data_IF_861050209254
#
_entry.id   IF_861050209254
#
_cell.length_a   1.000
_cell.length_b   1.000
_cell.length_c   1.000
_cell.angle_alpha   90.00
_cell.angle_beta   90.00
_cell.angle_gamma   90.00
#
_symmetry.space_group_name_H-M   'P 1'
#
loop_
_entity.id
_entity.type
_entity.pdbx_description
1 polymer ?
#
# COMPACT_ATOMS: atom_id res chain seq x y z
N UNK A 1 -44.79 -16.31 -67.96
CA UNK A 1 -44.80 -15.75 -66.84
C UNK A 1 -45.24 -14.33 -66.73
N UNK A 2 -46.72 -14.19 -66.27
CA UNK A 2 -47.47 -12.93 -65.82
C UNK A 2 -46.54 -12.20 -65.25
N UNK A 3 -46.72 -10.76 -65.70
CA UNK A 3 -46.48 -9.76 -64.68
C UNK A 3 -46.63 -9.29 -63.90
N UNK A 4 -47.62 -9.75 -63.37
CA UNK A 4 -47.86 -9.88 -61.89
C UNK A 4 -47.50 -10.76 -60.75
N UNK A 5 -46.81 -12.16 -61.75
CA UNK A 5 -46.24 -13.32 -60.67
C UNK A 5 -44.86 -12.73 -60.28
N UNK A 6 -44.27 -11.38 -61.48
CA UNK A 6 -42.70 -10.89 -61.31
C UNK A 6 -42.95 -10.22 -59.98
N UNK A 7 -43.84 -9.66 -60.07
CA UNK A 7 -43.99 -8.55 -59.06
C UNK A 7 -43.91 -9.45 -57.62
N UNK A 8 -44.55 -10.00 -57.56
CA UNK A 8 -45.09 -10.62 -56.57
C UNK A 8 -43.87 -11.22 -56.03
N UNK A 9 -43.37 -12.08 -56.78
CA UNK A 9 -41.83 -12.75 -56.32
C UNK A 9 -40.48 -11.95 -56.01
N UNK A 10 -40.97 -10.78 -56.28
CA UNK A 10 -39.58 -9.78 -55.99
C UNK A 10 -39.99 -9.17 -54.91
N UNK A 11 -41.04 -9.10 -54.48
CA UNK A 11 -41.85 -8.04 -53.32
C UNK A 11 -41.55 -9.30 -52.24
N UNK A 12 -41.79 -10.53 -52.44
CA UNK A 12 -41.68 -11.89 -51.51
C UNK A 12 -39.92 -11.87 -51.04
N UNK A 13 -39.14 -11.52 -51.91
CA UNK A 13 -37.56 -11.75 -51.97
C UNK A 13 -37.07 -10.64 -51.17
N UNK A 14 -37.27 -8.94 -51.61
CA UNK A 14 -37.10 -8.10 -50.82
C UNK A 14 -37.92 -8.12 -49.60
N UNK A 15 -38.75 -8.71 -49.34
CA UNK A 15 -39.32 -8.88 -47.59
C UNK A 15 -38.49 -10.43 -47.04
N UNK A 16 -38.22 -11.33 -47.78
CA UNK A 16 -37.70 -11.82 -47.28
C UNK A 16 -36.18 -11.55 -46.75
N UNK A 17 -35.46 -10.45 -47.58
CA UNK A 17 -33.63 -10.02 -47.33
C UNK A 17 -34.08 -8.87 -46.08
N UNK A 18 -35.06 -8.35 -46.26
CA UNK A 18 -35.51 -7.07 -44.92
C UNK A 18 -35.66 -7.89 -43.49
N UNK A 19 -36.21 -9.10 -43.75
CA UNK A 19 -36.50 -10.02 -42.16
C UNK A 19 -35.36 -10.43 -42.09
N UNK A 20 -34.28 -10.86 -42.95
CA UNK A 20 -32.96 -11.32 -42.48
C UNK A 20 -32.12 -10.25 -42.02
N UNK A 21 -32.09 -8.97 -42.29
CA UNK A 21 -31.54 -7.67 -42.00
C UNK A 21 -32.50 -7.38 -40.65
N UNK A 22 -33.33 -7.62 -40.55
CA UNK A 22 -34.19 -7.38 -38.80
C UNK A 22 -33.30 -8.06 -37.86
N UNK A 23 -33.16 -9.21 -37.93
CA UNK A 23 -33.16 -10.78 -37.29
C UNK A 23 -31.23 -10.64 -37.29
N UNK A 24 -30.49 -10.03 -38.34
CA UNK A 24 -28.87 -9.88 -38.20
C UNK A 24 -28.81 -8.95 -37.14
N UNK A 25 -29.88 -7.89 -37.28
CA UNK A 25 -29.32 -6.57 -36.22
C UNK A 25 -29.58 -6.52 -34.86
N UNK A 26 -30.61 -7.75 -34.43
CA UNK A 26 -30.94 -8.08 -32.83
C UNK A 26 -30.23 -8.71 -31.76
N UNK A 27 -29.04 -9.07 -32.61
CA UNK A 27 -28.24 -9.71 -31.36
C UNK A 27 -27.48 -8.88 -30.12
N UNK A 28 -28.39 -8.30 -29.76
CA UNK A 28 -27.64 -7.69 -28.63
C UNK A 28 -27.34 -8.38 -27.75
N UNK A 29 -26.20 -8.39 -27.71
CA UNK A 29 -25.28 -9.35 -26.95
C UNK A 29 -25.63 -9.16 -25.01
N UNK A 30 -26.96 -9.44 -24.85
CA UNK A 30 -27.34 -9.76 -23.73
C UNK A 30 -26.46 -9.72 -22.28
N UNK A 31 -25.60 -10.17 -22.69
CA UNK A 31 -24.25 -10.81 -21.74
C UNK A 31 -23.04 -9.84 -21.88
N UNK A 32 -23.59 -8.87 -22.76
CA UNK A 32 -22.08 -7.89 -22.46
C UNK A 32 -21.85 -7.04 -21.90
N UNK A 33 -21.18 -7.23 -20.66
CA UNK A 33 -20.92 -5.75 -19.21
C UNK A 33 -19.55 -5.88 -19.17
N UNK A 34 -19.74 -4.43 -19.17
CA UNK A 34 -18.30 -3.43 -18.96
C UNK A 34 -18.10 -3.16 -17.47
N UNK A 35 -16.80 -3.65 -16.76
CA UNK A 35 -17.06 -4.00 -15.58
C UNK A 35 -15.86 -2.57 -15.25
N UNK A 36 -15.80 -1.61 -14.01
CA UNK A 36 -14.89 -0.69 -13.76
C UNK A 36 -14.05 -1.15 -12.94
N UNK A 37 -13.12 -1.85 -14.08
CA UNK A 37 -12.00 -2.32 -13.88
C UNK A 37 -10.94 -1.76 -15.15
N UNK A 38 -9.82 -0.83 -14.94
CA UNK A 38 -9.08 -1.10 -16.15
C UNK A 38 -7.27 -2.00 -15.88
N UNK A 39 -6.68 -2.30 -16.57
CA UNK A 39 -5.58 -2.91 -16.15
C UNK A 39 -4.35 -2.61 -17.58
N UNK A 40 -3.40 -1.92 -17.40
CA UNK A 40 -2.05 -1.61 -18.32
C UNK A 40 -3.51 -0.64 -19.32
N UNK A 41 -4.42 0.30 -19.34
CA UNK A 41 -5.29 0.79 -20.05
C UNK A 41 -6.47 0.58 -20.30
N UNK A 42 -6.33 -0.66 -20.55
CA UNK A 42 -7.74 -1.84 -20.88
C UNK A 42 -8.57 -1.84 -20.10
N UNK A 43 -9.87 -1.37 -20.62
CA UNK A 43 -10.89 -1.62 -20.10
C UNK A 43 -11.46 -2.99 -20.18
N UNK A 44 -11.86 -3.54 -18.43
CA UNK A 44 -12.31 -5.11 -18.37
C UNK A 44 -13.58 -5.08 -18.76
N UNK A 45 -14.31 -6.38 -19.53
CA UNK A 45 -15.13 -6.11 -20.14
C UNK A 45 -15.58 -7.86 -20.17
N UNK A 46 -17.19 -8.61 -20.26
CA UNK A 46 -17.10 -9.92 -20.34
C UNK A 46 -16.46 -10.75 -21.57
N UNK A 47 -16.28 -10.01 -22.59
CA UNK A 47 -15.58 -10.18 -23.90
C UNK A 47 -13.74 -10.92 -23.70
N UNK A 48 -13.22 -9.69 -22.76
CA UNK A 48 -11.84 -9.83 -22.67
C UNK A 48 -11.75 -10.21 -21.14
N UNK A 49 -12.52 -10.55 -20.28
CA UNK A 49 -12.22 -10.96 -18.41
C UNK A 49 -11.05 -12.14 -18.82
N UNK A 50 -11.27 -13.24 -19.33
CA UNK A 50 -10.11 -14.02 -19.28
C UNK A 50 -8.56 -14.24 -19.94
N UNK A 51 -8.30 -12.88 -20.44
CA UNK A 51 -7.42 -12.70 -20.95
C UNK A 51 -7.20 -11.28 -21.32
N UNK A 52 -7.19 -10.38 -20.38
CA UNK A 52 -7.43 -8.71 -20.59
C UNK A 52 -6.32 -7.98 -21.57
N UNK A 53 -4.92 -8.81 -21.03
CA UNK A 53 -3.66 -8.58 -21.90
C UNK A 53 -3.68 -8.83 -23.29
N UNK A 54 -4.40 -9.68 -23.37
CA UNK A 54 -4.15 -10.94 -25.30
C UNK A 54 -2.82 -11.67 -24.77
N UNK A 55 -2.29 -11.81 -23.74
CA UNK A 55 -0.67 -12.80 -23.50
C UNK A 55 -0.98 -13.72 -22.71
N UNK A 56 -2.38 -13.94 -22.16
CA UNK A 56 -2.46 -15.12 -20.93
C UNK A 56 -2.25 -15.04 -19.66
N UNK A 57 -1.69 -13.64 -19.18
CA UNK A 57 -1.55 -13.56 -17.78
C UNK A 57 -2.30 -12.58 -16.67
N UNK A 58 -2.98 -12.07 -17.52
CA UNK A 58 -4.17 -11.34 -16.56
C UNK A 58 -5.59 -11.57 -17.01
N UNK A 59 -6.05 -12.18 -16.04
CA UNK A 59 -7.99 -12.55 -16.01
C UNK A 59 -8.78 -11.72 -15.26
N UNK A 60 -9.91 -11.76 -14.91
CA UNK A 60 -10.57 -10.82 -13.93
C UNK A 60 -12.13 -12.30 -14.21
N UNK A 61 -12.19 -12.39 -12.66
CA UNK A 61 -13.44 -13.41 -12.58
C UNK A 61 -14.41 -12.23 -11.41
N UNK A 62 -15.67 -12.23 -11.79
CA UNK A 62 -16.41 -11.04 -10.74
C UNK A 62 -18.07 -10.73 -11.63
N UNK A 63 -18.73 -10.45 -10.95
CA UNK A 63 -20.17 -9.76 -11.22
C UNK A 63 -20.18 -8.36 -11.39
N UNK A 64 -18.94 -7.20 -11.14
CA UNK A 64 -18.76 -6.00 -10.96
C UNK A 64 -18.95 -5.31 -10.09
N UNK A 65 -19.36 -6.08 -8.66
CA UNK A 65 -19.34 -5.29 -7.67
C UNK A 65 -18.71 -5.70 -6.55
N UNK A 66 -17.51 -7.36 -6.75
CA UNK A 66 -16.77 -7.96 -5.80
C UNK A 66 -16.33 -9.12 -7.40
N UNK A 67 -15.17 -8.99 -7.53
CA UNK A 67 -14.30 -10.18 -8.13
C UNK A 67 -13.10 -10.01 -7.92
N UNK A 68 -12.01 -11.06 -8.22
CA UNK A 68 -10.90 -11.20 -8.33
C UNK A 68 -10.04 -11.20 -9.54
N UNK A 69 -9.50 -10.08 -9.69
CA UNK A 69 -8.20 -9.78 -10.85
C UNK A 69 -7.15 -10.60 -10.65
N UNK A 70 -6.43 -11.59 -11.53
CA UNK A 70 -5.24 -12.60 -11.01
C UNK A 70 -4.21 -12.37 -11.95
N UNK A 71 -3.30 -11.89 -11.57
CA UNK A 71 -1.87 -11.62 -12.34
C UNK A 71 -1.05 -12.94 -12.17
N UNK A 72 -0.69 -13.37 -13.44
CA UNK A 72 0.12 -14.65 -13.41
C UNK A 72 1.20 -14.66 -14.16
N UNK A 73 2.49 -13.89 -13.78
CA UNK A 73 3.67 -13.70 -14.30
C UNK A 73 3.69 -12.78 -15.39
N UNK A 74 2.52 -11.42 -14.82
CA UNK A 74 1.93 -10.08 -15.51
C UNK A 74 3.44 -9.50 -16.12
N UNK A 75 3.72 -8.63 -16.78
CA UNK A 75 4.42 -7.51 -16.82
C UNK A 75 3.58 -6.28 -17.41
N UNK A 76 3.96 -5.36 -17.23
CA UNK A 76 3.08 -4.09 -17.23
C UNK A 76 4.27 -3.13 -16.71
N UNK A 77 4.64 -2.82 -18.22
CA UNK A 77 5.96 -1.83 -18.23
C UNK A 77 5.95 -0.40 -18.19
N UNK A 78 5.41 -0.17 -19.27
CA UNK A 78 4.00 1.58 -19.48
C UNK A 78 2.86 1.07 -19.47
N UNK A 79 2.23 2.16 -19.39
CA UNK A 79 0.76 2.81 -19.29
C UNK A 79 0.44 3.98 -19.61
N UNK A 80 -0.38 4.33 -20.69
CA UNK A 80 -0.31 5.73 -21.80
C UNK A 80 -1.55 6.41 -20.87
N UNK A 81 -1.29 7.77 -20.59
CA UNK A 81 -2.35 8.43 -20.15
C UNK A 81 -2.96 8.06 -18.90
N UNK A 82 -2.69 7.08 -17.96
CA UNK A 82 -3.81 6.59 -16.36
C UNK A 82 -2.94 7.36 -15.55
N UNK A 83 -3.72 7.60 -14.59
CA UNK A 83 -3.39 7.40 -13.48
C UNK A 83 -2.60 6.66 -12.55
N UNK A 84 -2.72 5.50 -12.88
CA UNK A 84 -2.47 4.00 -12.18
C UNK A 84 -2.94 2.99 -13.65
N UNK A 85 -2.27 1.63 -13.24
CA UNK A 85 -1.34 0.93 -14.43
C UNK A 85 -2.95 -0.43 -13.97
N UNK A 86 -3.15 -0.35 -12.73
CA UNK A 86 -4.85 -1.17 -12.40
C UNK A 86 -5.44 -0.38 -11.65
N UNK A 87 -6.81 0.23 -12.18
CA UNK A 87 -7.65 1.13 -11.79
C UNK A 87 -8.55 0.35 -11.59
N UNK A 88 -9.49 0.18 -10.21
CA UNK A 88 -10.65 -0.55 -9.69
C UNK A 88 -11.76 0.75 -9.18
N UNK A 89 -12.98 0.96 -9.68
CA UNK A 89 -13.98 1.49 -8.35
C UNK A 89 -15.14 0.68 -8.25
N UNK A 90 -14.69 -0.86 -8.29
CA UNK A 90 -15.20 -2.08 -7.81
C UNK A 90 -15.10 -2.21 -6.45
N UNK A 91 -16.39 -2.08 -5.73
CA UNK A 91 -16.63 -2.18 -4.38
C UNK A 91 -15.27 -2.65 -3.61
N UNK A 92 -14.89 -4.49 -4.02
CA UNK A 92 -14.26 -5.04 -3.26
C UNK A 92 -13.59 -5.82 -4.38
N UNK A 93 -12.23 -5.52 -4.57
CA UNK A 93 -11.36 -6.34 -5.27
C UNK A 93 -10.12 -7.34 -4.75
N UNK A 94 -10.50 -8.43 -5.49
CA UNK A 94 -9.18 -9.14 -4.82
C UNK A 94 -8.08 -9.49 -5.78
N UNK A 95 -6.84 -8.92 -5.62
CA UNK A 95 -5.69 -9.45 -6.23
C UNK A 95 -5.20 -10.54 -5.94
N UNK A 96 -5.51 -11.72 -6.74
CA UNK A 96 -4.67 -12.71 -6.69
C UNK A 96 -3.46 -13.18 -7.34
N UNK A 97 -2.39 -13.16 -6.93
CA UNK A 97 -0.74 -13.33 -7.05
C UNK A 97 -0.66 -14.10 -7.39
N UNK A 98 -0.54 -15.52 -8.60
CA UNK A 98 0.62 -15.97 -8.71
C UNK A 98 1.69 -16.15 -9.80
N UNK A 99 2.84 -16.52 -9.91
CA UNK A 99 4.24 -16.28 -10.62
C UNK A 99 5.08 -15.01 -10.03
N UNK A 100 5.59 -14.69 -11.05
CA UNK A 100 6.28 -12.79 -10.68
C UNK A 100 5.47 -12.34 -11.32
N UNK A 101 5.19 -10.86 -10.47
CA UNK A 101 4.22 -9.61 -11.57
C UNK A 101 5.45 -8.59 -11.34
N UNK A 102 5.30 -8.17 -12.19
CA UNK A 102 5.62 -6.67 -12.36
C UNK A 102 4.56 -5.37 -12.96
N UNK A 103 4.56 -4.37 -12.45
CA UNK A 103 3.97 -3.53 -12.40
C UNK A 103 4.99 -1.89 -12.59
N UNK A 104 5.08 -1.06 -13.49
CA UNK A 104 5.48 0.31 -13.98
C UNK A 104 7.03 0.12 -13.60
N UNK A 105 7.70 -1.28 -13.49
CA UNK A 105 8.90 -1.15 -13.79
C UNK A 105 9.73 -0.73 -14.85
N UNK A 106 9.04 0.10 -15.45
CA UNK A 106 9.86 0.72 -16.54
C UNK A 106 10.41 2.14 -16.52
N UNK A 107 10.62 2.88 -17.30
CA UNK A 107 11.34 4.11 -17.22
C UNK A 107 10.48 5.22 -16.67
N UNK A 108 8.76 5.08 -17.34
CA UNK A 108 8.03 5.72 -17.20
C UNK A 108 6.83 5.23 -16.60
N UNK A 109 6.75 5.15 -14.80
CA UNK A 109 6.16 5.15 -14.15
C UNK A 109 4.84 6.18 -13.64
N UNK A 110 3.79 5.62 -14.06
CA UNK A 110 2.35 6.33 -13.94
C UNK A 110 2.19 7.36 -11.99
N UNK A 111 1.38 8.32 -11.80
CA UNK A 111 1.49 8.67 -10.84
C UNK A 111 1.02 7.40 -9.83
N UNK A 112 0.31 6.89 -9.56
CA UNK A 112 0.09 5.30 -8.96
C UNK A 112 0.19 4.34 -9.69
N UNK A 113 0.63 2.88 -8.86
CA UNK A 113 0.55 1.69 -9.52
C UNK A 113 -0.06 0.72 -9.19
N UNK A 114 -1.11 0.46 -8.61
CA UNK A 114 -2.39 0.16 -8.37
C UNK A 114 -3.51 1.19 -7.63
N UNK A 115 -4.36 1.87 -7.91
CA UNK A 115 -5.98 2.43 -7.19
C UNK A 115 -7.02 2.01 -7.34
N UNK A 116 -7.23 1.41 -5.92
CA UNK A 116 -9.00 1.06 -5.62
C UNK A 116 -9.70 1.07 -4.48
N UNK A 117 -10.95 1.00 -4.45
CA UNK A 117 -11.89 1.06 -3.07
C UNK A 117 -11.24 0.22 -2.50
N UNK A 118 -12.02 -0.44 -2.07
CA UNK A 118 -11.55 -2.10 -1.14
C UNK A 118 -10.75 -3.23 -1.70
N UNK A 119 -9.31 -3.63 -1.69
CA UNK A 119 -8.61 -3.97 -2.43
C UNK A 119 -7.87 -5.23 -1.07
N UNK A 120 -8.09 -6.36 -1.57
CA UNK A 120 -6.93 -7.59 -0.94
C UNK A 120 -6.37 -8.02 -1.96
N UNK A 121 -4.97 -8.03 -1.31
CA UNK A 121 -3.91 -8.87 -2.19
C UNK A 121 -3.94 -10.10 -1.10
N UNK A 122 -3.63 -11.26 -2.58
CA UNK A 122 -3.86 -12.70 -1.90
C UNK A 122 -2.78 -13.22 -2.70
N UNK A 123 -2.06 -14.38 -2.54
CA UNK A 123 -1.35 -15.62 -3.52
C UNK A 123 -0.44 -15.69 -3.05
N UNK A 124 0.38 -17.05 -3.51
CA UNK A 124 1.93 -17.48 -3.04
C UNK A 124 2.31 -16.42 -4.37
N UNK A 125 2.19 -15.84 -5.38
CA UNK A 125 2.91 -15.13 -6.52
C UNK A 125 3.70 -14.00 -5.44
N UNK A 126 4.42 -13.35 -6.34
CA UNK A 126 5.25 -11.92 -6.06
C UNK A 126 4.79 -10.64 -6.81
N UNK A 127 4.60 -9.46 -6.69
CA UNK A 127 4.48 -8.32 -6.78
C UNK A 127 4.89 -7.42 -6.90
N UNK A 128 6.24 -6.67 -7.62
CA UNK A 128 6.67 -5.86 -7.93
C UNK A 128 5.82 -4.59 -7.96
N UNK A 129 5.79 -3.40 -7.49
CA UNK A 129 5.13 -2.49 -8.09
C UNK A 129 6.16 -1.16 -7.94
N UNK A 130 5.98 -0.34 -9.32
CA UNK A 130 6.59 1.05 -9.16
C UNK A 130 5.82 2.21 -9.52
N UNK A 131 5.82 3.21 -8.83
CA UNK A 131 4.93 4.18 -9.27
C UNK A 131 6.14 5.74 -8.31
N UNK A 132 5.59 6.67 -8.97
CA UNK A 132 5.83 8.75 -8.50
C UNK A 132 5.26 8.74 -7.34
N UNK A 133 3.81 8.55 -6.84
CA UNK A 133 3.31 9.06 -5.46
C UNK A 133 2.84 7.50 -4.64
N UNK A 134 2.28 6.38 -5.37
CA UNK A 134 1.60 5.56 -3.92
C UNK A 134 1.90 4.28 -5.16
N UNK A 135 2.66 3.27 -4.93
CA UNK A 135 2.42 1.92 -5.38
C UNK A 135 1.34 1.27 -5.31
N UNK A 136 0.76 1.10 -4.16
CA UNK A 136 -0.29 0.72 -3.88
C UNK A 136 -1.40 1.67 -3.19
N UNK A 137 -2.88 1.93 -3.17
CA UNK A 137 -3.82 3.00 -3.15
C UNK A 137 -4.68 2.77 -2.87
N UNK A 138 -5.48 2.38 -1.50
CA UNK A 138 -6.93 1.64 -2.24
C UNK A 138 -7.90 2.87 -0.37
N UNK A 139 -9.07 2.99 -0.58
CA UNK A 139 -9.66 3.19 0.50
C UNK A 139 -9.95 1.75 1.90
N UNK A 140 -9.83 0.90 1.29
CA UNK A 140 -9.41 -0.02 2.46
C UNK A 140 -8.44 -1.43 1.50
N UNK A 141 -7.57 -1.46 2.38
CA UNK A 141 -6.21 -2.32 1.83
C UNK A 141 -5.94 -3.43 3.22
N UNK A 142 -6.12 -4.63 2.30
CA UNK A 142 -6.00 -6.17 3.49
C UNK A 142 -5.10 -6.75 2.38
N UNK A 143 -3.84 -6.72 3.11
CA UNK A 143 -2.80 -7.35 2.52
C UNK A 143 -2.65 -9.19 3.86
N UNK A 144 -3.40 -10.21 2.79
CA UNK A 144 -3.40 -11.53 3.54
C UNK A 144 -2.03 -12.33 3.18
N UNK A 145 -2.12 -12.48 2.01
CA UNK A 145 -0.42 -13.78 1.72
C UNK A 145 0.42 -12.58 0.55
N UNK A 146 1.28 -13.11 -0.16
CA UNK A 146 2.03 -13.53 -0.86
C UNK A 146 3.35 -12.09 -0.78
N UNK A 147 4.11 -11.71 -1.68
CA UNK A 147 5.58 -10.79 -1.54
C UNK A 147 5.36 -9.63 -2.70
N UNK A 148 4.80 -8.67 -1.59
CA UNK A 148 5.11 -6.92 -2.28
C UNK A 148 6.50 -6.38 -2.16
N UNK A 149 7.19 -6.26 -3.38
CA UNK A 149 7.98 -5.16 -3.36
C UNK A 149 7.50 -3.66 -4.40
N UNK A 150 8.03 -2.43 -3.40
CA UNK A 150 6.97 -1.18 -4.08
C UNK A 150 8.45 -0.85 -4.03
N UNK A 151 8.33 -0.03 -5.20
CA UNK A 151 9.50 0.58 -5.81
C UNK A 151 9.11 2.39 -6.20
N UNK A 152 8.75 3.12 -5.07
CA UNK A 152 8.87 4.77 -5.22
C UNK A 152 9.86 5.54 -6.13
N UNK A 153 9.70 5.78 -7.09
CA UNK A 153 10.14 6.27 -8.30
C UNK A 153 10.24 7.76 -8.46
N UNK A 154 11.36 8.41 -8.75
CA UNK A 154 11.29 9.88 -9.71
C UNK A 154 10.85 9.95 -10.77
N UNK A 155 10.54 10.78 -11.01
CA UNK A 155 10.40 11.33 -12.84
C UNK A 155 11.67 12.03 -12.90
N UNK A 156 12.45 11.78 -14.31
CA UNK A 156 13.34 12.41 -14.72
C UNK A 156 13.68 14.09 -14.81
N UNK A 157 12.50 14.79 -15.26
CA UNK A 157 12.04 16.04 -15.43
C UNK A 157 11.30 16.64 -14.38
N UNK A 158 10.90 16.37 -13.15
CA UNK A 158 10.38 16.87 -12.40
C UNK A 158 11.04 17.16 -10.87
N UNK A 159 11.09 17.97 -10.39
CA UNK A 159 10.89 18.29 -8.86
C UNK A 159 9.96 17.83 -7.90
N UNK A 160 10.04 16.43 -7.56
CA UNK A 160 9.20 15.30 -6.84
C UNK A 160 7.83 16.23 -6.69
N UNK A 161 7.26 16.63 -6.66
CA UNK A 161 5.75 17.29 -6.60
C UNK A 161 4.89 16.52 -5.22
N UNK A 162 5.04 15.01 -5.63
CA UNK A 162 3.86 14.38 -4.62
C UNK A 162 5.01 13.77 -3.18
N UNK A 163 4.10 13.42 -2.30
CA UNK A 163 4.60 12.55 -1.68
C UNK A 163 4.79 11.03 -1.86
N UNK A 164 5.99 10.31 -2.15
CA UNK A 164 6.07 8.75 -1.76
C UNK A 164 5.19 7.75 -1.03
N UNK A 165 4.50 6.91 -1.47
CA UNK A 165 3.95 6.14 -0.38
C UNK A 165 4.16 4.44 -0.82
N UNK A 166 4.72 3.93 -0.23
CA UNK A 166 4.72 2.10 -0.51
C UNK A 166 3.20 1.81 -0.35
N UNK A 167 2.67 1.49 1.16
CA UNK A 167 1.26 1.16 0.56
C UNK A 167 0.35 2.27 1.29
N UNK A 168 -0.72 2.88 0.93
CA UNK A 168 -1.29 3.92 1.17
C UNK A 168 -2.70 3.28 1.56
N UNK A 169 -3.10 3.80 2.95
CA UNK A 169 -4.64 3.08 2.98
C UNK A 169 -5.51 4.63 3.66
N UNK A 170 -6.74 5.19 3.21
CA UNK A 170 -7.34 5.87 3.30
C UNK A 170 -8.57 5.72 4.79
N UNK A 171 -8.84 4.74 4.83
CA UNK A 171 -9.56 4.17 6.02
C UNK A 171 -9.17 2.90 6.90
N UNK A 172 -8.65 2.03 6.25
CA UNK A 172 -8.05 0.79 6.85
C UNK A 172 -7.05 -0.39 6.23
N UNK A 173 -5.56 0.47 7.02
CA UNK A 173 -4.55 -0.85 6.49
C UNK A 173 -4.73 -2.05 7.26
N UNK A 174 -4.88 -3.20 6.72
CA UNK A 174 -4.57 -4.58 7.26
C UNK A 174 -3.39 -5.32 6.69
N UNK A 175 -2.74 -5.65 7.15
CA UNK A 175 -1.38 -6.58 6.92
C UNK A 175 -1.59 -8.08 8.08
N UNK A 176 -2.18 -9.02 7.60
CA UNK A 176 -2.61 -10.30 8.19
C UNK A 176 -1.60 -10.86 7.65
N UNK A 177 -0.68 -11.35 6.71
CA UNK A 177 0.69 -12.20 6.20
C UNK A 177 1.55 -11.71 5.17
N UNK A 178 2.17 -11.92 4.85
CA UNK A 178 3.24 -11.78 3.34
C UNK A 178 4.78 -11.29 4.06
N UNK A 179 5.55 -11.03 2.80
CA UNK A 179 6.39 -10.57 2.75
C UNK A 179 6.73 -9.50 1.98
N UNK A 180 6.88 -8.12 2.64
CA UNK A 180 6.49 -6.52 2.34
C UNK A 180 7.90 -6.11 2.48
N UNK A 181 7.96 -5.24 0.96
CA UNK A 181 9.09 -4.56 1.13
C UNK A 181 9.27 -3.22 0.79
N UNK A 182 9.00 -2.25 0.95
CA UNK A 182 9.48 -0.68 0.32
C UNK A 182 10.87 -0.26 -0.09
N UNK A 183 10.86 -0.04 -1.59
CA UNK A 183 12.23 0.61 -1.76
C UNK A 183 11.89 2.26 -2.49
N UNK A 184 12.93 3.17 -2.13
CA UNK A 184 12.92 4.39 -2.57
C UNK A 184 14.01 4.41 -3.48
N UNK A 185 13.97 5.28 -4.41
CA UNK A 185 14.96 5.73 -5.66
C UNK A 185 15.80 6.80 -4.98
N UNK A 186 17.14 6.29 -4.99
CA UNK A 186 18.14 6.97 -4.14
C UNK A 186 18.29 8.64 -4.48
N UNK A 187 17.66 9.18 -5.21
CA UNK A 187 17.33 10.36 -6.16
C UNK A 187 16.05 10.78 -5.70
N UNK A 188 15.20 10.29 -4.90
CA UNK A 188 14.04 10.93 -4.17
C UNK A 188 14.27 11.61 -3.06
N UNK A 189 13.78 12.96 -3.73
CA UNK A 189 13.92 14.10 -2.43
C UNK A 189 12.55 14.33 -1.73
N UNK A 190 11.70 14.37 -2.29
CA UNK A 190 10.12 14.43 -1.61
C UNK A 190 9.99 13.70 -0.44
N UNK A 191 8.67 14.32 0.61
CA UNK A 191 8.68 13.66 1.63
C UNK A 191 8.02 12.35 1.46
N UNK A 192 8.02 11.22 1.92
CA UNK A 192 7.84 9.52 1.62
C UNK A 192 7.46 9.00 2.98
N UNK A 193 6.51 8.22 2.55
CA UNK A 193 6.32 7.03 3.74
C UNK A 193 6.15 5.36 3.52
N UNK A 194 6.43 4.43 4.34
CA UNK A 194 6.60 3.30 3.99
C UNK A 194 5.04 2.50 3.95
N UNK A 195 4.52 2.26 5.04
CA UNK A 195 3.23 2.67 5.24
C UNK A 195 2.01 3.72 5.72
N UNK A 196 1.48 3.57 5.06
CA UNK A 196 0.63 5.38 5.55
C UNK A 196 -1.12 4.52 5.28
N UNK A 197 -1.89 4.93 6.68
CA UNK A 197 -3.28 5.15 6.77
C UNK A 197 -3.59 5.98 7.46
N UNK A 198 -4.34 6.80 6.81
CA UNK A 198 -5.24 8.09 7.64
C UNK A 198 -6.06 7.74 8.85
N UNK A 199 -6.76 6.63 9.07
CA UNK A 199 -7.27 6.29 9.99
C UNK A 199 -6.48 4.62 11.06
N UNK A 200 -6.84 3.77 10.68
CA UNK A 200 -6.69 2.52 11.64
C UNK A 200 -5.51 1.68 10.86
N UNK A 201 -4.34 1.35 11.22
CA UNK A 201 -3.32 0.24 10.70
C UNK A 201 -3.08 -0.62 11.38
N UNK A 202 -3.02 -2.06 11.12
CA UNK A 202 -3.12 -3.30 12.00
C UNK A 202 -2.28 -4.21 11.18
N UNK A 203 -1.11 -4.61 11.81
CA UNK A 203 -0.51 -5.23 11.30
C UNK A 203 -0.47 -6.88 12.41
N UNK A 204 -1.26 -7.84 11.90
CA UNK A 204 -1.41 -9.04 12.51
C UNK A 204 -0.28 -10.44 12.39
N UNK A 205 0.37 -9.93 10.97
CA UNK A 205 2.02 -11.04 11.04
C UNK A 205 2.34 -10.44 9.83
N UNK A 206 3.07 -11.53 9.05
CA UNK A 206 4.29 -10.61 8.06
C UNK A 206 5.44 -10.82 8.25
N UNK A 207 6.21 -10.13 7.41
CA UNK A 207 7.44 -9.83 7.61
C UNK A 207 7.24 -8.32 6.53
N UNK A 208 7.95 -6.98 6.87
CA UNK A 208 8.15 -5.62 6.43
C UNK A 208 9.55 -5.65 6.91
N UNK A 209 9.95 -4.73 5.66
CA UNK A 209 11.25 -4.23 5.15
C UNK A 209 10.91 -2.70 4.67
N UNK A 210 11.36 -1.69 5.56
CA UNK A 210 10.94 -0.34 5.13
C UNK A 210 13.10 -0.02 5.27
N UNK A 211 13.32 0.51 3.54
CA UNK A 211 14.33 1.39 4.26
C UNK A 211 14.59 2.50 3.31
N UNK A 212 14.81 3.69 4.14
CA UNK A 212 15.27 4.54 3.66
C UNK A 212 16.55 5.44 3.65
N UNK A 213 16.98 3.99 3.43
CA UNK A 213 18.65 4.59 3.93
C UNK A 213 19.29 5.13 2.66
N UNK A 214 18.92 4.92 1.48
CA UNK A 214 19.31 5.50 0.10
C UNK A 214 18.63 6.67 -0.26
N UNK A 215 17.83 7.03 0.40
CA UNK A 215 17.27 8.15 0.01
C UNK A 215 17.30 9.80 0.29
N UNK A 216 17.64 10.67 0.01
CA UNK A 216 17.69 12.23 0.40
C UNK A 216 16.43 12.82 0.67
N UNK A 217 15.38 11.77 0.20
CA UNK A 217 13.97 12.07 1.55
C UNK A 217 14.10 12.05 2.64
N UNK A 218 13.13 12.97 2.88
CA UNK A 218 12.51 13.15 4.26
C UNK A 218 11.36 12.41 4.72
N UNK A 219 11.66 11.36 5.54
CA UNK A 219 9.92 10.36 5.50
C UNK A 219 9.96 9.28 6.89
N UNK A 220 8.66 9.29 7.50
CA UNK A 220 7.99 8.25 8.02
C UNK A 220 8.07 6.72 7.46
N UNK A 221 8.74 5.59 8.58
CA UNK A 221 8.77 4.85 8.02
C UNK A 221 7.43 3.65 7.59
N UNK A 222 6.51 3.72 9.08
CA UNK A 222 5.02 4.33 9.16
C UNK A 222 3.93 4.70 9.75
N UNK A 223 2.93 5.35 9.40
CA UNK A 223 2.18 6.71 9.60
C UNK A 223 1.10 5.81 10.14
N UNK A 224 -0.10 6.25 11.16
CA UNK A 224 -1.12 6.08 11.14
C UNK A 224 -1.50 7.20 11.94
N UNK A 225 -2.41 7.46 11.34
CA UNK A 225 -2.93 8.87 11.70
C UNK A 225 -4.29 9.06 13.24
N UNK A 226 -4.39 7.58 13.41
CA UNK A 226 -5.46 7.02 14.00
C UNK A 226 -4.89 6.26 15.39
N UNK A 227 -4.76 5.16 14.81
CA UNK A 227 -4.56 4.04 15.62
C UNK A 227 -3.47 2.61 15.19
N UNK A 228 -2.45 2.58 15.31
CA UNK A 228 -1.61 1.95 14.71
C UNK A 228 -1.21 0.57 16.17
N UNK A 229 -2.00 -0.82 15.43
CA UNK A 229 -1.99 -2.18 15.98
C UNK A 229 -0.74 -2.83 15.76
N UNK A 230 -0.26 -3.59 16.43
CA UNK A 230 0.68 -4.35 15.90
C UNK A 230 0.17 -5.94 16.79
N UNK A 231 -0.19 -6.72 16.08
CA UNK A 231 -0.48 -8.31 17.27
C UNK A 231 0.49 -9.25 16.74
N UNK A 232 1.15 -9.36 15.32
CA UNK A 232 2.11 -9.71 15.49
C UNK A 232 3.34 -9.76 14.34
N UNK A 233 4.26 -10.66 13.34
CA UNK A 233 4.97 -10.24 12.39
C UNK A 233 6.25 -10.05 12.48
N UNK A 234 7.08 -10.09 11.93
CA UNK A 234 8.75 -9.45 12.00
C UNK A 234 9.02 -7.99 11.50
N UNK A 235 9.22 -6.55 12.06
CA UNK A 235 9.18 -5.34 11.04
C UNK A 235 10.41 -4.78 11.34
N UNK A 236 11.22 -4.44 10.41
CA UNK A 236 12.03 -3.79 10.28
C UNK A 236 11.94 -2.39 9.52
N UNK A 237 12.14 -1.17 10.26
CA UNK A 237 11.68 -0.13 9.74
C UNK A 237 13.20 0.73 9.78
N UNK A 238 13.26 1.65 8.98
CA UNK A 238 14.66 2.83 8.91
C UNK A 238 13.99 4.07 8.16
N UNK A 239 13.62 5.39 8.85
CA UNK A 239 12.93 6.11 8.54
C UNK A 239 14.25 7.44 8.89
N UNK A 240 14.13 8.50 7.74
CA UNK A 240 15.07 9.28 7.84
C UNK A 240 14.48 10.80 8.52
N UNK A 241 12.91 10.52 9.33
CA UNK A 241 12.54 11.23 10.14
C UNK A 241 12.33 10.32 10.67
N UNK A 242 10.94 9.80 11.01
CA UNK A 242 10.44 9.25 11.90
C UNK A 242 10.27 7.48 11.70
N UNK A 243 10.88 6.55 12.52
CA UNK A 243 10.17 5.32 11.90
C UNK A 243 9.27 5.44 12.24
N UNK A 244 8.19 5.42 13.38
CA UNK A 244 7.05 5.28 12.93
C UNK A 244 6.32 6.33 13.93
N UNK A 245 4.97 6.77 13.30
CA UNK A 245 4.33 8.00 14.10
C UNK A 245 3.22 7.05 14.28
N UNK A 246 2.14 7.41 15.29
CA UNK A 246 0.80 7.13 15.69
C UNK A 246 -0.08 8.37 16.89
N UNK A 247 -1.21 8.05 16.49
CA UNK A 247 -2.29 8.87 17.86
C UNK A 247 -2.60 7.92 18.31
N UNK A 248 -2.49 6.87 18.73
CA UNK A 248 -2.42 5.69 19.54
C UNK A 248 -2.15 4.53 19.08
N UNK A 249 -1.46 3.63 19.81
CA UNK A 249 -0.73 2.46 19.40
C UNK A 249 -0.90 1.43 20.40
N UNK A 250 -0.83 0.25 20.05
CA UNK A 250 -1.07 -1.15 20.78
C UNK A 250 -0.27 -2.55 20.26
N UNK A 251 0.44 -2.48 21.11
CA UNK A 251 1.45 -3.89 20.87
C UNK A 251 1.22 -5.02 21.58
N UNK A 252 0.83 -5.84 20.73
CA UNK A 252 0.54 -7.27 21.68
C UNK A 252 1.05 -8.47 21.50
N UNK A 253 1.77 -8.43 20.44
CA UNK A 253 2.79 -9.25 19.64
C UNK A 253 3.77 -8.97 18.76
N UNK A 254 4.98 -9.84 18.26
CA UNK A 254 5.45 -9.34 17.00
C UNK A 254 6.97 -8.72 17.66
N UNK A 255 7.76 -8.60 16.84
CA UNK A 255 8.80 -7.68 17.05
C UNK A 255 9.54 -7.07 15.95
N UNK A 256 9.57 -5.78 16.40
CA UNK A 256 9.87 -4.52 16.09
C UNK A 256 10.66 -4.17 15.88
N UNK A 257 12.01 -3.92 14.76
CA UNK A 257 12.96 -2.98 14.78
C UNK A 257 13.30 -1.70 14.26
N UNK A 258 13.31 -0.79 14.53
CA UNK A 258 12.69 0.66 14.40
C UNK A 258 14.17 1.76 14.25
N UNK A 259 14.58 1.99 13.50
CA UNK A 259 15.41 3.46 13.88
C UNK A 259 15.37 4.93 12.87
N UNK A 260 15.97 5.33 13.03
CA UNK A 260 15.80 6.70 12.43
C UNK A 260 17.06 7.72 12.62
N UNK A 261 17.67 8.11 11.57
CA UNK A 261 18.21 9.48 11.72
C UNK A 261 17.33 10.76 12.04
N UNK A 262 17.43 10.98 13.30
CA UNK A 262 16.87 12.22 13.34
C UNK A 262 17.30 13.72 13.03
N UNK A 263 16.93 14.02 11.61
CA UNK A 263 16.86 14.52 11.21
C UNK A 263 15.90 16.15 11.04
N UNK A 264 15.84 17.10 11.53
CA UNK A 264 15.20 18.46 11.65
C UNK A 264 14.28 18.84 10.55
N UNK A 265 13.38 18.15 10.94
CA UNK A 265 12.30 18.56 9.68
C UNK A 265 10.56 18.50 10.19
N UNK A 266 9.66 18.91 9.46
CA UNK A 266 8.37 18.68 9.32
C UNK A 266 7.36 17.56 9.56
N UNK A 267 7.28 17.50 10.80
CA UNK A 267 6.16 16.06 11.18
C UNK A 267 4.92 16.64 11.02
N UNK A 268 3.48 15.74 10.79
CA UNK A 268 2.35 15.90 10.95
C UNK A 268 2.13 15.74 12.50
N UNK A 269 1.34 16.89 13.09
CA UNK A 269 0.50 16.79 13.96
C UNK A 269 -0.90 16.31 13.90
N UNK A 270 -1.00 15.21 14.58
CA UNK A 270 -1.72 13.72 14.17
C UNK A 270 -3.12 14.23 15.68
N UNK A 271 -2.72 15.50 16.26
CA UNK A 271 -3.80 16.11 17.02
C UNK A 271 -4.61 17.25 15.88
N UNK A 272 -3.75 18.01 15.11
CA UNK A 272 -4.39 19.32 14.95
C UNK A 272 -4.14 18.75 13.04
N UNK A 273 -3.85 18.28 12.93
CA UNK A 273 -3.82 18.08 11.01
C UNK A 273 -2.69 19.03 10.77
N UNK A 274 -1.74 19.44 10.93
CA UNK A 274 -1.38 20.90 10.61
C UNK A 274 0.30 20.26 10.60
N UNK A 275 1.29 20.50 9.83
CA UNK A 275 2.86 20.40 9.51
C UNK A 275 3.49 21.19 10.67
N UNK A 276 3.49 20.19 11.95
CA UNK A 276 4.65 20.68 12.91
C UNK A 276 6.09 21.10 12.61
N UNK A 277 6.91 22.04 12.52
CA UNK A 277 8.76 21.98 12.10
C UNK A 277 9.23 21.53 13.44
N UNK A 278 9.64 20.41 13.91
CA UNK A 278 10.49 19.78 14.85
C UNK A 278 11.19 18.80 14.85
N UNK A 279 11.76 18.11 15.56
CA UNK A 279 13.06 16.72 15.64
C UNK A 279 11.58 16.11 16.36
N UNK A 280 11.03 14.94 16.08
CA UNK A 280 10.42 14.42 17.14
C UNK A 280 10.64 12.80 17.48
N UNK A 281 11.84 12.32 17.18
CA UNK A 281 12.54 11.36 17.52
C UNK A 281 12.45 9.73 17.12
N UNK A 282 12.66 8.54 17.03
CA UNK A 282 12.54 7.53 16.79
C UNK A 282 10.94 7.23 16.17
N UNK A 283 10.35 7.39 17.39
CA UNK A 283 9.12 6.93 17.75
C UNK A 283 7.92 8.15 18.31
N UNK A 284 7.12 7.97 17.77
CA UNK A 284 6.05 8.90 18.13
C UNK A 284 4.63 8.67 18.39
N UNK A 285 4.32 8.39 19.53
CA UNK A 285 3.14 7.71 19.83
C UNK A 285 2.24 8.47 20.69
N UNK A 286 1.53 9.79 20.23
CA UNK A 286 0.95 10.98 20.44
C UNK A 286 0.40 10.94 21.69
N UNK A 287 -0.97 10.07 21.76
CA UNK A 287 -1.76 10.39 23.24
C UNK A 287 -1.47 8.93 24.13
N UNK A 288 -1.27 7.58 23.43
CA UNK A 288 -1.71 6.65 24.21
C UNK A 288 -0.74 5.23 23.51
N UNK A 289 0.05 4.70 24.20
CA UNK A 289 1.15 3.27 23.65
C UNK A 289 0.50 2.28 24.80
N UNK A 290 0.27 1.13 24.82
CA UNK A 290 0.23 0.09 25.23
C UNK A 290 0.92 -1.11 24.71
N UNK A 291 1.44 -1.82 25.66
CA UNK A 291 2.36 -2.90 25.25
C UNK A 291 1.88 -4.18 26.07
N UNK A 292 1.51 -4.71 25.49
CA UNK A 292 1.08 -6.23 26.38
C UNK A 292 1.86 -7.30 26.12
N UNK A 293 2.27 -7.64 25.19
CA UNK A 293 3.01 -8.61 24.18
C UNK A 293 4.42 -8.15 23.02
N UNK A 294 5.20 -8.72 22.83
CA UNK A 294 5.95 -8.88 21.99
C UNK A 294 7.74 -8.02 22.14
N UNK A 295 8.25 -7.40 21.10
CA UNK A 295 9.40 -6.71 21.37
C UNK A 295 9.37 -5.74 20.56
N UNK A 296 9.96 -4.29 21.35
CA UNK A 296 10.12 -2.82 20.26
C UNK A 296 11.51 -2.70 20.87
N UNK A 297 12.17 -2.59 19.25
CA UNK A 297 13.89 -1.79 19.86
C UNK A 297 13.48 -0.70 18.84
N UNK A 298 13.66 0.47 19.45
CA UNK A 298 14.17 1.65 18.66
C UNK A 298 15.76 2.12 18.90
N UNK A 299 16.29 2.97 17.70
CA UNK A 299 17.26 2.96 17.71
C UNK A 299 17.56 4.34 16.80
N UNK A 300 18.23 5.73 17.73
CA UNK A 300 18.45 6.50 16.96
C UNK A 300 19.59 6.44 16.58
N UNK A 301 19.83 6.58 15.10
CA UNK A 301 21.38 6.48 14.39
C UNK A 301 22.17 7.95 14.80
N UNK A 302 21.31 8.86 14.60
CA UNK A 302 22.31 10.19 14.30
C UNK A 302 21.37 11.56 15.29
N UNK A 303 21.56 11.82 15.75
CA UNK A 303 20.59 12.60 16.97
C UNK A 303 21.38 14.04 16.80
N UNK A 304 20.30 15.27 15.97
CA UNK A 304 20.68 16.45 15.76
C UNK A 304 20.71 17.47 17.22
N UNK A 305 19.20 17.13 17.79
CA UNK A 305 19.09 17.30 19.30
C UNK A 305 18.64 16.34 19.93
N UNK A 306 19.93 16.53 21.37
CA UNK A 306 20.11 15.03 22.35
C UNK A 306 18.63 15.03 23.05
N UNK A 307 17.93 16.29 23.34
CA UNK A 307 16.30 16.55 24.46
C UNK A 307 15.38 16.03 23.73
N UNK A 308 15.53 15.82 22.19
CA UNK A 308 14.51 15.09 21.65
C UNK A 308 13.97 13.87 21.93
N UNK A 309 12.79 13.45 22.49
CA UNK A 309 12.93 11.60 22.63
C UNK A 309 13.14 11.26 21.57
N UNK A 310 13.39 9.30 22.10
CA UNK A 310 13.87 8.47 20.60
C UNK A 310 12.43 7.94 21.17
N UNK A 311 11.90 8.04 21.77
CA UNK A 311 10.30 7.87 22.27
C UNK A 311 9.49 8.62 22.98
N UNK A 312 8.16 8.69 22.51
CA UNK A 312 7.01 9.50 22.86
C UNK A 312 6.23 9.02 23.22
N UNK A 313 5.50 8.71 24.41
CA UNK A 313 3.69 9.13 24.57
C UNK A 313 3.71 9.71 25.95
N UNK A 314 2.29 10.16 25.62
CA UNK A 314 1.78 10.99 26.69
C UNK A 314 1.06 10.01 27.68
N UNK A 315 0.62 9.08 26.95
CA UNK A 315 0.17 7.73 28.10
C UNK A 315 1.00 6.42 27.63
N UNK A 316 1.79 5.81 28.88
CA UNK A 316 2.46 4.71 28.42
C UNK A 316 2.21 3.31 29.40
N UNK A 317 1.32 2.19 28.70
CA UNK A 317 0.72 1.41 29.61
C UNK A 317 1.75 0.11 29.29
N UNK A 318 2.72 -0.08 29.51
CA UNK A 318 3.41 -1.74 29.47
C UNK A 318 2.63 -3.09 30.13
N UNK A 319 2.20 -2.88 31.06
CA UNK A 319 1.45 -4.37 31.14
C UNK A 319 2.36 -5.54 31.71
N UNK A 320 3.12 -4.87 32.45
CA UNK A 320 4.70 -5.65 32.90
C UNK A 320 5.64 -5.77 31.90
N UNK A 321 5.63 -5.33 30.67
CA UNK A 321 6.50 -5.09 30.36
C UNK A 321 7.81 -4.52 30.42
N UNK A 322 8.85 -4.82 30.36
CA UNK A 322 9.97 -4.09 30.67
C UNK A 322 10.34 -3.05 29.67
N UNK A 323 11.13 -1.84 30.18
CA UNK A 323 11.53 -0.79 29.47
C UNK A 323 13.09 -0.70 29.71
N UNK A 324 13.82 -0.70 28.65
CA UNK A 324 15.13 -0.43 28.77
C UNK A 324 15.62 0.42 27.79
N UNK A 325 16.91 1.73 28.49
CA UNK A 325 16.98 2.70 27.13
C UNK A 325 18.74 2.24 27.82
N UNK A 326 19.73 3.08 26.77
CA UNK A 326 21.23 3.07 26.77
C UNK A 326 21.79 3.77 25.25
N UNK A 327 22.89 4.09 25.10
CA UNK A 327 23.64 4.62 24.09
C UNK A 327 23.60 3.88 23.20
N UNK A 328 23.59 1.88 23.15
CA UNK A 328 23.42 0.44 21.95
C UNK A 328 22.59 -0.05 22.77
N UNK A 329 22.27 -1.11 22.19
CA UNK A 329 21.63 -2.07 22.35
C UNK A 329 22.28 -3.01 23.14
N UNK A 330 23.80 -3.19 23.82
CA UNK A 330 24.71 -3.65 24.72
C UNK A 330 24.40 -3.12 25.24
N UNK A 331 24.40 -1.99 26.24
CA UNK A 331 24.19 -1.30 26.99
C UNK A 331 23.23 -0.81 27.98
N UNK A 332 22.10 -1.43 28.06
CA UNK A 332 20.58 -0.93 27.97
C UNK A 332 20.89 -1.65 29.24
N UNK A 333 19.70 0.00 30.29
CA UNK A 333 19.55 -0.34 31.45
C UNK A 333 18.09 -0.25 31.60
N UNK A 334 17.10 -0.77 32.71
CA UNK A 334 15.97 -0.75 33.11
C UNK A 334 15.58 0.97 33.33
N UNK A 335 14.63 1.53 32.77
CA UNK A 335 14.10 3.17 32.98
C UNK A 335 12.32 2.10 33.74
N UNK A 336 12.33 3.85 34.33
CA UNK A 336 10.98 4.05 34.91
C UNK A 336 9.81 3.98 33.91
N UNK A 337 8.93 2.84 34.53
CA UNK A 337 7.50 3.42 33.55
C UNK A 337 6.97 4.15 33.63
N UNK A 338 6.99 5.28 34.45
CA UNK A 338 5.90 6.07 34.63
C UNK A 338 6.98 7.15 33.90
N UNK A 339 7.55 7.74 33.10
CA UNK A 339 7.89 8.69 32.44
C UNK A 339 7.45 8.39 31.04
N UNK A 340 7.40 9.12 30.56
CA UNK A 340 6.70 8.95 28.76
C UNK A 340 7.51 9.61 27.84
N UNK A 341 8.39 9.96 28.28
CA UNK A 341 9.58 10.17 27.10
C UNK A 341 11.29 9.84 27.64
N UNK A 342 11.20 8.70 26.56
CA UNK A 342 13.01 8.37 27.18
C UNK A 342 14.12 9.21 25.96
N UNK A 343 14.74 9.84 26.44
CA UNK A 343 15.84 10.54 24.84
C UNK A 343 17.31 9.45 25.18
N UNK A 344 17.55 8.35 25.62
CA UNK A 344 18.40 7.10 24.95
C UNK A 344 19.11 6.82 23.94
N UNK A 345 19.91 6.68 23.24
CA UNK A 345 19.74 6.34 21.63
C UNK A 345 19.27 5.19 21.63
N UNK A 346 19.65 3.68 22.42
CA UNK A 346 18.34 2.80 22.21
C UNK A 346 17.04 2.38 23.17
N UNK A 347 16.14 2.57 23.18
CA UNK A 347 14.99 2.11 23.33
C UNK A 347 14.77 0.65 23.32
N UNK A 348 14.25 -0.10 24.53
CA UNK A 348 13.80 -1.64 24.08
C UNK A 348 13.13 -1.66 25.28
N UNK A 349 11.47 -2.14 24.49
CA UNK A 349 10.45 -2.96 24.98
C UNK A 349 10.07 -3.96 24.99
N UNK A 350 10.03 -5.09 26.46
CA UNK A 350 9.86 -6.43 26.39
C UNK A 350 9.23 -7.14 27.08
N UNK A 351 9.20 -8.37 26.82
CA UNK A 351 8.53 -8.99 27.94
C UNK A 351 9.76 -9.55 28.68
N UNK A 352 9.94 -9.64 30.08
CA UNK A 352 10.87 -9.74 30.72
C UNK A 352 10.73 -11.55 30.98
N UNK A 353 11.93 -11.87 30.42
CA UNK A 353 12.25 -13.14 30.49
C UNK A 353 12.60 -13.97 31.69
N UNK A 354 11.64 -15.12 32.24
CA UNK A 354 12.14 -15.46 34.10
C UNK A 354 12.80 -16.67 33.92
#
# INVERSE_FOLDING_TARGET
MNNKLKKSISLLIVALLLATMLTACNSYDEDYQIYDLWVGGVKVTTRNRTDILGDGTVSYEGDGKSGTLTLNGTNIAECSDMEAFIVSTIDNLTLNLVGENKIGMGEKAPVNGISAYDLTIKGEGSLAVGARASCIKADTLTVESGKIDTYIKTAEDEIASFIGVGLWAQELLIINSGDIKVHYAPEFTALSYGLYCVKDLTINGGSIEIKQEDAAALGVGIISSEKLTIAGGNITVYGNDDAMNAKTFAMTGGTVNASAVDLFLAGFDPETGEFVFGSDGVCRLVNKAEFSGGSLTLVALERMNPDVPTFFSKDLATHGMKVSGGDSADTLTEKDTSTYAYTDNCIRIEKEVN
#
